data_IF_675116606706
#
_entry.id   IF_675116606706
#
_cell.length_a   1.000
_cell.length_b   1.000
_cell.length_c   1.000
_cell.angle_alpha   90.00
_cell.angle_beta   90.00
_cell.angle_gamma   90.00
#
_symmetry.space_group_name_H-M   'P 1'
#
loop_
_entity.id
_entity.type
_entity.pdbx_description
1 polymer ?
#
# COMPACT_ATOMS: atom_id res chain seq x y z
N UNK A 1 26.08 24.48 -18.07
CA UNK A 1 25.54 23.71 -19.24
C UNK A 1 23.76 23.91 -19.75
N UNK A 2 23.90 24.53 -20.70
CA UNK A 2 22.35 24.80 -21.42
C UNK A 2 21.60 22.81 -21.71
N UNK A 3 20.55 23.03 -21.90
CA UNK A 3 19.49 21.82 -21.90
C UNK A 3 20.15 20.89 -23.59
N UNK A 4 20.36 21.68 -24.31
CA UNK A 4 20.37 21.36 -25.96
C UNK A 4 21.65 20.63 -25.78
N UNK A 5 22.84 21.00 -24.66
CA UNK A 5 24.55 19.99 -24.75
C UNK A 5 24.22 18.54 -24.37
N UNK A 6 23.28 19.06 -23.50
CA UNK A 6 22.74 17.72 -22.17
C UNK A 6 22.35 16.38 -23.54
N UNK A 7 21.04 17.24 -24.19
CA UNK A 7 20.36 16.28 -25.31
C UNK A 7 21.12 15.66 -26.11
N UNK A 8 22.15 16.43 -26.96
CA UNK A 8 23.25 16.16 -27.78
C UNK A 8 23.98 15.07 -26.97
N UNK A 9 24.57 14.75 -26.09
CA UNK A 9 25.60 14.02 -25.42
C UNK A 9 24.58 13.12 -25.39
N UNK A 10 23.25 12.78 -24.93
CA UNK A 10 22.80 11.71 -24.60
C UNK A 10 21.95 11.12 -25.84
N UNK A 11 22.03 11.51 -27.24
CA UNK A 11 22.19 10.81 -28.06
C UNK A 11 22.89 9.74 -28.61
N UNK A 12 24.36 9.84 -28.17
CA UNK A 12 25.58 9.39 -27.90
C UNK A 12 25.18 8.02 -26.88
N UNK A 13 24.14 7.94 -26.17
CA UNK A 13 24.07 7.13 -24.90
C UNK A 13 23.52 5.83 -25.47
N UNK A 14 23.94 4.24 -25.08
CA UNK A 14 23.26 3.27 -24.92
C UNK A 14 21.83 3.25 -24.90
N UNK A 15 20.97 2.78 -24.91
CA UNK A 15 19.30 2.61 -24.64
C UNK A 15 19.62 2.13 -23.39
N UNK A 16 20.37 1.31 -22.65
CA UNK A 16 20.37 0.81 -21.11
C UNK A 16 21.49 2.34 -20.72
N UNK A 17 21.97 2.98 -21.04
CA UNK A 17 22.28 4.49 -20.39
C UNK A 17 21.19 5.57 -20.34
N UNK A 18 20.59 5.60 -21.29
CA UNK A 18 19.24 6.51 -21.38
C UNK A 18 18.63 5.85 -20.27
N UNK A 19 18.13 4.86 -20.85
CA UNK A 19 17.07 4.13 -19.35
C UNK A 19 17.81 4.55 -17.58
N UNK A 20 18.79 4.20 -17.16
CA UNK A 20 19.75 4.62 -15.93
C UNK A 20 19.71 5.79 -15.52
N UNK A 21 20.07 6.73 -16.72
CA UNK A 21 20.07 8.76 -16.64
C UNK A 21 18.59 8.96 -16.45
N UNK A 22 17.73 8.46 -17.27
CA UNK A 22 16.10 8.98 -16.88
C UNK A 22 15.83 8.49 -14.95
N UNK A 23 16.08 7.34 -14.81
CA UNK A 23 15.81 6.91 -14.20
C UNK A 23 16.64 7.65 -12.69
N UNK A 24 18.09 7.78 -12.61
CA UNK A 24 18.77 8.77 -12.06
C UNK A 24 18.24 10.12 -11.92
N UNK A 25 17.63 10.95 -12.88
CA UNK A 25 17.35 12.17 -13.01
C UNK A 25 15.87 12.39 -12.84
N UNK A 26 14.87 11.42 -12.57
CA UNK A 26 13.77 11.15 -11.43
C UNK A 26 14.06 11.45 -10.01
N UNK A 27 15.30 10.36 -10.12
CA UNK A 27 15.48 10.70 -8.59
C UNK A 27 16.13 11.41 -7.59
N UNK A 28 16.80 12.04 -8.81
CA UNK A 28 17.51 13.73 -8.45
C UNK A 28 16.80 14.67 -8.20
N UNK A 29 15.55 14.68 -9.19
CA UNK A 29 14.31 15.42 -8.96
C UNK A 29 13.93 15.70 -7.92
N UNK A 30 13.15 14.25 -8.12
CA UNK A 30 12.04 13.90 -6.04
C UNK A 30 12.72 14.39 -5.02
N UNK A 31 14.26 14.18 -5.25
CA UNK A 31 15.32 14.33 -3.65
C UNK A 31 14.72 15.94 -3.48
N UNK A 32 15.39 16.40 -4.75
CA UNK A 32 15.15 18.32 -4.91
C UNK A 32 14.04 19.16 -4.49
N UNK A 33 13.41 18.17 -4.74
CA UNK A 33 11.78 18.94 -4.36
C UNK A 33 11.69 18.42 -3.09
N UNK A 34 12.44 17.23 -2.21
CA UNK A 34 11.83 16.97 -1.03
C UNK A 34 12.15 18.17 -0.13
N UNK A 35 13.47 18.60 -0.64
CA UNK A 35 14.53 19.42 0.09
C UNK A 35 13.70 20.75 -0.01
N UNK A 36 13.37 20.91 -1.38
CA UNK A 36 12.68 22.81 -0.84
C UNK A 36 11.13 22.73 -0.48
N UNK A 37 10.49 21.59 -0.87
CA UNK A 37 8.55 21.41 -0.08
C UNK A 37 8.81 20.29 0.54
N UNK A 38 9.00 20.22 1.65
CA UNK A 38 9.43 19.62 2.98
C UNK A 38 7.57 19.01 3.65
N UNK A 39 6.54 20.04 3.31
CA UNK A 39 5.06 19.19 3.41
C UNK A 39 4.41 19.12 2.39
N UNK A 40 5.24 18.95 0.87
CA UNK A 40 4.30 17.76 -0.12
C UNK A 40 4.30 16.21 0.20
N UNK A 41 4.82 15.86 1.15
CA UNK A 41 4.66 14.91 1.61
C UNK A 41 2.96 14.51 2.28
N UNK A 42 2.62 14.99 2.40
CA UNK A 42 1.31 14.76 3.26
C UNK A 42 0.21 14.90 2.51
N UNK A 43 0.18 15.89 1.46
CA UNK A 43 -0.91 16.09 0.83
C UNK A 43 -0.68 15.10 -0.88
N UNK A 44 0.30 14.88 -1.49
CA UNK A 44 -0.02 14.45 -2.79
C UNK A 44 0.11 12.66 -2.53
N UNK A 45 0.36 12.22 -1.09
CA UNK A 45 0.47 10.61 -0.42
C UNK A 45 -1.02 10.16 -0.53
N UNK A 46 -2.34 10.88 -0.43
CA UNK A 46 -3.02 10.18 0.24
C UNK A 46 -4.23 10.18 -1.86
N UNK A 47 -3.47 10.63 -2.87
CA UNK A 47 -4.67 10.38 -4.06
C UNK A 47 -4.00 9.56 -4.71
N UNK A 48 -2.85 8.78 -4.75
CA UNK A 48 -1.99 7.55 -5.52
C UNK A 48 -2.10 6.74 -5.08
N UNK A 49 -1.47 6.41 -3.69
CA UNK A 49 -1.23 5.33 -2.87
C UNK A 49 -2.78 4.37 -2.81
N UNK A 50 -2.82 3.34 -3.88
CA UNK A 50 -3.55 2.24 -3.50
C UNK A 50 -3.01 1.46 -2.17
N UNK A 51 -4.04 1.86 -1.03
CA UNK A 51 -3.44 1.71 0.62
C UNK A 51 -2.25 0.38 0.98
N UNK A 52 -1.43 1.45 0.90
CA UNK A 52 -0.37 0.75 1.96
C UNK A 52 -0.64 0.96 2.81
N UNK A 53 -1.09 -0.35 4.39
CA UNK A 53 -1.25 -0.50 5.54
C UNK A 53 -0.45 0.43 6.50
N UNK A 54 1.03 0.54 5.82
CA UNK A 54 1.96 1.39 6.74
C UNK A 54 1.80 2.43 7.36
N UNK A 55 1.15 3.14 7.33
CA UNK A 55 0.73 4.14 7.82
C UNK A 55 -0.63 4.70 8.23
N UNK A 56 -1.22 3.39 8.21
CA UNK A 56 -3.03 3.61 8.57
C UNK A 56 -2.77 3.78 10.31
N UNK A 57 -3.74 5.02 10.63
CA UNK A 57 -4.30 4.73 11.99
C UNK A 57 -5.40 3.46 12.35
N UNK A 58 -5.69 2.85 13.79
CA UNK A 58 -6.04 1.73 14.34
C UNK A 58 -7.57 1.84 12.88
N UNK A 59 -8.30 2.80 13.08
CA UNK A 59 -9.20 2.84 12.45
C UNK A 59 -9.30 3.05 10.96
N UNK A 60 -8.13 3.36 10.32
CA UNK A 60 -8.37 3.54 8.64
C UNK A 60 -7.53 1.94 8.58
N UNK A 61 -7.26 1.14 9.38
CA UNK A 61 -6.82 0.05 9.03
C UNK A 61 -8.20 -0.85 9.16
N UNK A 62 -8.82 -0.83 9.85
CA UNK A 62 -10.17 -1.68 10.24
C UNK A 62 -11.05 -1.49 8.75
N UNK A 63 -11.20 0.07 8.30
CA UNK A 63 -12.07 0.74 6.74
C UNK A 63 -11.10 -0.17 6.28
N UNK A 64 -10.11 -0.16 5.66
CA UNK A 64 -9.06 -0.95 4.45
C UNK A 64 -9.40 -2.50 4.74
N UNK A 65 -9.73 -2.80 5.90
CA UNK A 65 -9.86 -4.10 5.76
C UNK A 65 -11.64 -4.91 5.59
N UNK A 66 -12.19 -4.09 5.76
CA UNK A 66 -13.75 -3.72 5.75
C UNK A 66 -13.89 -3.64 4.39
N UNK A 67 -13.67 -2.91 3.89
CA UNK A 67 -13.58 -2.73 2.19
C UNK A 67 -13.23 -3.62 1.60
N UNK A 68 -12.00 -4.30 1.31
CA UNK A 68 -11.44 -5.75 1.37
C UNK A 68 -12.46 -6.87 1.23
N UNK A 69 -12.47 -7.00 2.52
CA UNK A 69 -13.54 -8.06 3.26
C UNK A 69 -14.91 -7.81 2.71
N UNK A 70 -15.31 -7.08 2.32
CA UNK A 70 -16.91 -6.43 1.54
C UNK A 70 -16.73 -7.31 0.18
N UNK A 71 -15.81 -7.43 -0.86
CA UNK A 71 -15.50 -7.64 -2.06
C UNK A 71 -15.42 -9.04 -1.93
N UNK A 72 -14.69 -10.01 -1.68
CA UNK A 72 -14.08 -11.03 -1.31
C UNK A 72 -15.33 -11.93 -0.63
N UNK A 73 -15.94 -11.47 0.65
CA UNK A 73 -16.59 -12.56 1.76
C UNK A 73 -16.71 -13.93 1.74
N UNK A 74 -15.56 -13.97 2.57
CA UNK A 74 -14.77 -15.15 2.82
C UNK A 74 -15.87 -16.01 4.09
N UNK A 75 -16.37 -17.62 3.37
CA UNK A 75 -17.76 -17.81 4.14
C UNK A 75 -17.32 -18.59 5.30
N UNK A 76 -16.07 -18.96 5.43
CA UNK A 76 -14.99 -20.26 6.09
C UNK A 76 -14.24 -19.27 7.39
N UNK A 77 -13.88 -19.42 8.40
CA UNK A 77 -13.49 -18.90 9.28
C UNK A 77 -11.42 -19.01 8.98
N UNK A 78 -11.40 -20.14 8.77
CA UNK A 78 -10.11 -20.30 8.06
C UNK A 78 -9.80 -19.62 6.99
N UNK A 79 -10.75 -19.54 6.05
CA UNK A 79 -10.74 -18.57 4.76
C UNK A 79 -10.23 -16.98 5.14
N UNK A 80 -11.15 -16.38 6.17
CA UNK A 80 -11.34 -15.22 6.54
C UNK A 80 -9.52 -15.03 7.08
N UNK A 81 -9.30 -15.95 7.82
CA UNK A 81 -7.69 -15.87 8.45
C UNK A 81 -6.62 -15.77 7.34
N UNK A 82 -6.71 -16.55 5.98
CA UNK A 82 -5.76 -16.81 5.29
C UNK A 82 -5.72 -15.52 4.30
N UNK A 83 -7.60 -14.66 4.10
CA UNK A 83 -7.65 -13.74 3.34
C UNK A 83 -6.99 -12.71 3.58
N UNK A 84 -7.53 -12.10 5.45
CA UNK A 84 -6.54 -11.10 6.33
C UNK A 84 -4.92 -11.27 6.22
N UNK A 85 -4.31 -12.74 6.29
CA UNK A 85 -2.98 -12.51 6.21
C UNK A 85 -2.60 -12.64 4.79
N UNK A 86 -2.98 -12.88 3.62
CA UNK A 86 -2.55 -12.31 2.99
C UNK A 86 -2.81 -10.67 1.92
N UNK A 87 -3.54 -9.99 2.67
CA UNK A 87 -3.61 -8.48 2.73
C UNK A 87 -2.03 -8.11 3.05
N UNK A 88 -1.39 -8.53 4.28
CA UNK A 88 -0.17 -8.07 4.84
C UNK A 88 0.76 -8.82 4.32
N UNK A 89 0.91 -9.82 3.23
CA UNK A 89 1.89 -10.68 2.82
C UNK A 89 3.00 -9.66 1.93
N UNK A 90 2.21 -8.48 1.72
CA UNK A 90 3.36 -7.58 0.86
C UNK A 90 3.96 -6.49 2.29
N UNK A 91 3.77 -6.52 3.23
CA UNK A 91 4.39 -5.80 3.77
C UNK A 91 5.48 -6.42 5.26
N UNK A 92 5.40 -7.94 4.86
CA UNK A 92 6.17 -8.84 5.80
C UNK A 92 5.66 -9.41 6.41
N UNK A 93 4.20 -9.65 6.08
CA UNK A 93 3.45 -10.86 6.93
C UNK A 93 2.86 -10.03 8.35
N UNK A 94 1.54 -10.79 8.29
CA UNK A 94 1.03 -10.29 9.90
C UNK A 94 1.29 -11.60 10.54
N UNK A 95 1.30 -11.70 12.48
CA UNK A 95 1.39 -13.03 12.76
C UNK A 95 0.24 -13.66 12.94
N UNK A 96 -0.17 -14.69 13.39
CA UNK A 96 -1.70 -15.27 13.86
C UNK A 96 -2.50 -14.84 14.83
N UNK A 97 -1.42 -14.40 15.64
CA UNK A 97 -2.04 -13.65 16.52
C UNK A 97 -2.70 -12.40 16.46
N UNK A 98 -2.16 -11.83 15.66
CA UNK A 98 -2.68 -10.57 16.03
C UNK A 98 -3.90 -10.12 14.27
N UNK A 99 -3.90 -11.17 13.12
CA UNK A 99 -4.94 -12.00 12.83
C UNK A 99 -6.03 -12.17 13.52
N UNK A 100 -5.90 -12.95 14.64
CA UNK A 100 -6.78 -13.04 15.65
C UNK A 100 -8.32 -11.82 16.25
N UNK A 101 -6.88 -10.82 16.87
CA UNK A 101 -7.12 -9.26 16.99
C UNK A 101 -8.29 -9.13 15.84
N UNK A 102 -7.28 -9.05 15.07
CA UNK A 102 -7.80 -7.52 14.01
C UNK A 102 -9.76 -9.07 13.60
N UNK A 103 -9.91 -9.66 13.74
CA UNK A 103 -11.33 -10.12 13.60
C UNK A 103 -11.99 -9.96 15.06
N UNK A 104 -11.03 -10.22 16.14
CA UNK A 104 -12.26 -10.00 17.19
C UNK A 104 -12.79 -8.04 16.96
N UNK A 105 -11.93 -7.33 16.49
CA UNK A 105 -11.72 -4.98 16.25
C UNK A 105 -13.36 -5.35 15.05
N UNK A 106 -13.01 -6.56 13.95
CA UNK A 106 -13.96 -6.84 13.29
C UNK A 106 -15.39 -7.13 13.85
N UNK A 107 -15.63 -8.28 14.55
CA UNK A 107 -16.27 -8.82 15.52
C UNK A 107 -17.11 -7.67 16.20
N UNK A 108 -16.57 -6.80 17.35
CA UNK A 108 -17.12 -5.53 18.29
C UNK A 108 -17.47 -4.74 17.17
N UNK A 109 -17.15 -4.41 15.55
CA UNK A 109 -17.46 -3.26 14.93
C UNK A 109 -18.81 -3.61 14.20
N UNK A 110 -19.09 -4.96 14.84
CA UNK A 110 -20.63 -5.05 14.06
C UNK A 110 -20.07 -5.76 12.79
N UNK A 111 -19.43 -5.54 11.87
CA UNK A 111 -19.16 -5.82 10.86
C UNK A 111 -19.42 -7.45 10.04
N UNK A 112 -18.96 -8.14 11.25
CA UNK A 112 -18.90 -9.41 10.56
C UNK A 112 -19.75 -10.61 12.34
N UNK A 113 -20.04 -11.66 12.38
CA UNK A 113 -20.23 -12.09 13.20
C UNK A 113 -19.85 -13.82 12.97
N UNK A 114 -18.84 -14.63 13.66
CA UNK A 114 -18.90 -15.94 13.76
C UNK A 114 -19.71 -16.57 14.14
N UNK A 115 -20.28 -17.45 13.46
CA UNK A 115 -21.16 -18.67 13.78
C UNK A 115 -20.40 -20.05 13.75
N UNK A 116 -20.09 -20.31 14.41
CA UNK A 116 -18.48 -21.58 14.11
C UNK A 116 -17.63 -21.63 13.75
N UNK A 117 -18.08 -22.49 12.18
CA UNK A 117 -17.02 -22.28 10.83
C UNK A 117 -17.53 -20.89 10.24
N UNK A 118 -18.57 -20.57 10.34
CA UNK A 118 -19.24 -19.61 9.18
C UNK A 118 -19.35 -18.50 9.30
N UNK A 119 -18.83 -17.34 8.92
CA UNK A 119 -18.62 -15.74 8.93
C UNK A 119 -19.84 -15.19 8.19
N UNK A 120 -20.46 -14.71 8.82
CA UNK A 120 -22.12 -13.76 8.71
C UNK A 120 -21.79 -12.53 8.45
N UNK A 121 -21.42 -11.73 7.31
CA UNK A 121 -21.31 -10.55 7.17
C UNK A 121 -22.73 -10.02 7.33
N UNK A 122 -22.38 -8.64 8.07
CA UNK A 122 -23.70 -7.86 8.84
C UNK A 122 -24.17 -6.91 7.13
#
# INVERSE_FOLDING_TARGET
MSYEVIRLACDNLTYREKMKLAQYLIQAAIKEDETLNPQNRSAEQESSRSAQPTNLTDTELLEYVKERLSKSKPSKKQALSNFIGAMFQFQGGIDNGDVEKLISKLEKAGFLRLDGNKVIYA
#
